data_IF_520254545022
#
_entry.id   IF_520254545022
#
_cell.length_a   1.000
_cell.length_b   1.000
_cell.length_c   1.000
_cell.angle_alpha   90.00
_cell.angle_beta   90.00
_cell.angle_gamma   90.00
#
_symmetry.space_group_name_H-M   'P 1'
#
loop_
_entity.id
_entity.type
_entity.pdbx_description
1 polymer ?
#
# COMPACT_ATOMS: atom_id res chain seq x y z
N UNK A 1 -0.76 32.34 -3.67
CA UNK A 1 -1.41 32.05 -5.29
C UNK A 1 -2.90 31.82 -4.66
N UNK A 2 -3.68 32.12 -4.63
CA UNK A 2 -5.33 32.08 -5.04
C UNK A 2 -6.08 31.06 -3.86
N UNK A 3 -5.09 30.09 -3.26
CA UNK A 3 -5.95 28.89 -1.89
C UNK A 3 -5.17 29.34 -0.66
N UNK A 4 -4.54 30.95 -0.23
CA UNK A 4 -4.25 30.63 1.13
C UNK A 4 -3.28 29.98 2.16
N UNK A 5 -2.94 29.14 1.21
CA UNK A 5 -1.73 28.36 1.96
C UNK A 5 -0.62 28.40 2.23
N UNK A 6 -0.10 29.12 3.35
CA UNK A 6 1.21 29.79 4.24
C UNK A 6 1.90 28.40 4.38
N UNK A 7 3.18 28.86 4.58
CA UNK A 7 4.43 27.46 4.63
C UNK A 7 4.12 26.96 6.21
N UNK A 8 3.45 28.00 7.45
CA UNK A 8 3.49 27.27 8.29
C UNK A 8 2.00 26.36 8.32
N UNK A 9 1.20 26.16 7.60
CA UNK A 9 0.01 25.28 7.14
C UNK A 9 0.23 23.98 6.48
N UNK A 10 1.94 23.70 6.21
CA UNK A 10 2.46 22.46 5.47
C UNK A 10 2.52 21.08 6.84
N UNK A 11 2.41 20.06 6.48
CA UNK A 11 3.18 19.28 7.61
C UNK A 11 4.38 18.85 8.06
N UNK A 12 4.68 18.84 8.81
CA UNK A 12 5.99 18.53 9.45
C UNK A 12 6.23 17.44 8.62
N UNK A 13 8.09 17.73 9.06
CA UNK A 13 8.67 16.57 8.56
C UNK A 13 8.50 15.22 9.45
N UNK A 14 8.48 15.18 10.87
CA UNK A 14 8.20 14.08 11.65
C UNK A 14 7.02 14.19 12.71
N UNK A 15 5.95 13.93 11.96
CA UNK A 15 4.49 13.86 12.61
C UNK A 15 4.53 13.08 13.71
N UNK A 16 3.89 13.04 14.75
CA UNK A 16 3.62 12.02 15.97
C UNK A 16 2.51 11.10 14.72
N UNK A 17 3.25 9.76 15.17
CA UNK A 17 2.60 8.50 14.46
C UNK A 17 1.60 7.66 14.66
N UNK A 18 0.67 7.26 13.85
CA UNK A 18 -0.42 6.31 14.54
C UNK A 18 -0.12 5.51 15.17
N UNK A 19 -0.78 4.82 15.62
CA UNK A 19 -0.54 3.43 16.87
C UNK A 19 -0.22 1.96 15.60
N UNK A 20 0.85 1.83 16.29
CA UNK A 20 1.79 0.50 15.78
C UNK A 20 0.67 -0.52 16.21
N UNK A 21 0.08 -1.54 14.88
CA UNK A 21 -0.30 -2.92 15.15
C UNK A 21 0.95 -4.33 15.51
N UNK A 22 1.43 -4.22 16.94
CA UNK A 22 2.51 -4.13 17.27
C UNK A 22 2.18 -6.01 16.08
N UNK A 23 1.55 -6.84 16.84
CA UNK A 23 1.18 -8.21 15.96
C UNK A 23 1.23 -8.48 14.73
N UNK A 24 0.54 -8.06 14.21
CA UNK A 24 1.16 -7.80 12.27
C UNK A 24 1.80 -7.88 12.07
N UNK A 25 2.94 -6.38 12.52
CA UNK A 25 4.71 -6.12 12.23
C UNK A 25 4.83 -7.37 12.69
N UNK A 26 5.18 -7.75 13.72
CA UNK A 26 5.95 -9.10 14.13
C UNK A 26 5.88 -10.09 13.04
N UNK A 27 4.52 -10.65 12.56
CA UNK A 27 4.43 -11.40 11.52
C UNK A 27 4.69 -11.30 10.02
N UNK A 28 4.68 -9.87 10.16
CA UNK A 28 5.61 -9.25 8.67
C UNK A 28 6.47 -9.44 8.89
N UNK A 29 7.62 -9.08 10.20
CA UNK A 29 8.98 -9.01 9.98
C UNK A 29 9.96 -10.42 10.35
N UNK A 30 9.03 -11.29 10.64
CA UNK A 30 9.63 -12.92 10.61
C UNK A 30 9.54 -13.09 9.26
N UNK A 31 8.08 -12.95 8.22
CA UNK A 31 8.15 -13.19 6.90
C UNK A 31 9.19 -12.81 6.13
N UNK A 32 9.73 -11.14 6.32
CA UNK A 32 10.55 -11.06 5.80
C UNK A 32 11.96 -10.96 5.89
N UNK A 33 12.29 -11.26 7.30
CA UNK A 33 13.62 -11.66 7.55
C UNK A 33 14.05 -13.29 7.41
N UNK A 34 13.09 -14.25 7.41
CA UNK A 34 12.94 -15.65 6.27
C UNK A 34 13.62 -15.82 5.20
N UNK A 35 12.99 -14.65 4.14
CA UNK A 35 12.72 -14.81 2.77
C UNK A 35 13.75 -13.56 2.48
N UNK A 36 14.22 -12.52 2.90
CA UNK A 36 15.23 -11.65 2.40
C UNK A 36 16.14 -11.55 3.42
N UNK A 37 16.25 -11.96 4.31
CA UNK A 37 17.27 -11.50 5.30
C UNK A 37 18.64 -12.65 4.95
N UNK A 38 18.69 -13.48 4.41
CA UNK A 38 19.98 -14.27 3.77
C UNK A 38 21.01 -13.40 2.52
N UNK A 39 19.36 -12.76 2.26
CA UNK A 39 20.14 -11.98 0.40
C UNK A 39 20.36 -10.78 0.52
N UNK A 40 19.68 -10.08 1.59
CA UNK A 40 19.54 -8.92 1.89
C UNK A 40 19.06 -7.83 2.98
N UNK A 41 19.74 -8.33 4.39
CA UNK A 41 19.97 -7.48 5.65
C UNK A 41 19.33 -6.07 5.60
N UNK A 42 20.14 -5.46 4.93
CA UNK A 42 19.49 -3.84 4.79
C UNK A 42 18.25 -3.68 4.10
N UNK A 43 17.58 -4.52 3.30
CA UNK A 43 16.38 -4.06 2.81
C UNK A 43 15.45 -4.70 3.54
N UNK A 44 15.69 -5.53 4.55
CA UNK A 44 14.66 -6.29 5.59
C UNK A 44 15.11 -5.23 6.59
N UNK A 45 15.67 -4.52 7.13
CA UNK A 45 15.87 -3.48 8.34
C UNK A 45 15.09 -1.73 7.77
N UNK A 46 15.31 -1.10 6.07
CA UNK A 46 15.09 -0.25 5.15
C UNK A 46 13.15 -0.77 5.52
N UNK A 47 12.63 -2.52 5.38
CA UNK A 47 11.21 -2.63 5.29
C UNK A 47 10.83 -2.20 6.54
N UNK A 48 11.42 -2.47 7.97
CA UNK A 48 10.66 -2.56 9.13
C UNK A 48 10.72 -0.50 9.36
N UNK A 49 11.84 -0.05 9.48
CA UNK A 49 12.19 1.29 10.05
C UNK A 49 11.69 2.10 9.41
N UNK A 50 11.86 2.18 8.02
CA UNK A 50 11.57 3.48 7.34
C UNK A 50 10.09 3.36 6.66
N UNK A 51 9.45 1.75 6.44
CA UNK A 51 8.15 1.79 5.49
C UNK A 51 7.17 1.57 6.85
N UNK A 52 7.26 0.25 7.41
CA UNK A 52 6.17 0.04 8.28
C UNK A 52 6.14 0.87 9.71
N UNK A 53 7.23 1.12 10.12
CA UNK A 53 6.91 1.85 11.42
C UNK A 53 7.18 3.44 11.21
N UNK A 54 7.22 3.73 10.22
CA UNK A 54 6.98 5.58 10.08
C UNK A 54 6.55 5.56 8.95
N UNK A 55 6.94 5.52 7.86
CA UNK A 55 5.49 6.09 6.41
C UNK A 55 4.47 5.83 6.40
N UNK A 56 4.01 4.48 6.69
CA UNK A 56 3.01 3.36 7.01
C UNK A 56 1.68 4.43 8.40
N UNK A 57 2.82 4.69 8.78
CA UNK A 57 1.99 5.41 10.19
C UNK A 57 1.91 6.67 10.48
N UNK A 58 2.15 7.69 9.36
CA UNK A 58 2.19 8.59 9.28
C UNK A 58 0.29 8.97 9.32
N UNK A 59 -0.15 10.11 9.78
CA UNK A 59 -1.68 10.49 10.19
C UNK A 59 -2.11 11.15 9.00
N UNK A 60 -1.21 12.10 8.01
CA UNK A 60 -1.67 12.96 7.22
C UNK A 60 -2.88 12.25 5.99
N UNK A 61 -2.21 11.06 5.97
CA UNK A 61 -3.07 10.41 4.90
C UNK A 61 -3.63 8.88 5.43
N UNK A 62 -4.70 8.66 5.83
CA UNK A 62 -5.68 7.51 6.38
C UNK A 62 -5.23 6.17 5.86
N UNK A 63 -4.87 5.51 6.61
CA UNK A 63 -3.88 3.99 6.53
C UNK A 63 -5.03 3.62 4.92
N UNK A 64 -6.51 3.50 4.78
CA UNK A 64 -7.67 3.36 3.60
C UNK A 64 -6.65 3.63 2.38
N UNK A 65 -6.71 5.27 2.67
CA UNK A 65 -6.24 6.23 1.82
C UNK A 65 -4.25 5.66 1.06
N UNK A 66 -4.42 5.42 2.09
CA UNK A 66 -2.39 5.02 1.71
C UNK A 66 -2.37 4.00 0.91
N UNK A 67 -3.16 3.00 1.20
CA UNK A 67 -3.25 1.64 0.56
C UNK A 67 -3.96 1.81 -1.29
N UNK A 68 -5.04 2.44 -0.69
CA UNK A 68 -5.71 2.90 -2.17
C UNK A 68 -4.62 3.96 -3.27
N UNK A 69 -3.56 4.51 -2.55
CA UNK A 69 -2.58 4.84 -3.87
C UNK A 69 -1.49 4.32 -3.83
N UNK A 70 -0.91 3.18 -3.12
CA UNK A 70 -0.03 1.96 -3.24
C UNK A 70 -0.35 1.19 -4.27
N UNK A 71 -1.69 0.60 -4.12
CA UNK A 71 -2.49 -0.45 -4.77
C UNK A 71 -2.65 0.72 -6.46
N UNK A 72 -2.78 2.10 -6.35
CA UNK A 72 -3.27 2.56 -7.71
C UNK A 72 -1.52 2.44 -7.98
N UNK A 73 -0.74 2.97 -7.71
CA UNK A 73 0.83 3.06 -8.34
C UNK A 73 1.46 1.68 -9.04
N UNK A 74 1.13 0.77 -8.00
CA UNK A 74 1.28 -0.55 -8.46
C UNK A 74 0.89 -1.20 -9.63
N UNK A 75 -0.01 -1.20 -9.77
CA UNK A 75 -0.76 -1.10 -11.20
C UNK A 75 -0.17 -0.13 -12.12
N UNK A 76 -0.16 0.69 -11.95
CA UNK A 76 0.15 2.01 -12.78
C UNK A 76 1.89 1.81 -13.05
N UNK A 77 2.46 1.13 -12.22
CA UNK A 77 4.05 0.67 -13.01
C UNK A 77 3.86 -0.53 -13.26
N UNK A 78 2.76 -1.29 -13.34
CA UNK A 78 3.00 -2.84 -13.85
C UNK A 78 3.91 -3.58 -12.45
N UNK A 79 3.53 -3.62 -11.50
CA UNK A 79 4.53 -4.02 -10.20
C UNK A 79 3.30 -5.03 -9.85
N UNK A 80 3.02 -6.53 -10.43
CA UNK A 80 1.89 -7.30 -10.19
C UNK A 80 2.03 -7.91 -8.94
N UNK A 81 3.47 -8.34 -8.81
CA UNK A 81 3.88 -9.34 -7.67
C UNK A 81 3.55 -8.68 -6.56
N UNK A 82 3.68 -7.58 -6.88
CA UNK A 82 2.92 -6.44 -5.26
C UNK A 82 1.27 -6.35 -5.10
N UNK A 83 1.01 -6.55 -6.08
CA UNK A 83 -0.44 -6.13 -5.83
C UNK A 83 -1.43 -7.18 -4.41
N UNK A 84 -1.02 -8.66 -4.82
CA UNK A 84 -1.37 -9.18 -3.88
C UNK A 84 -1.44 -9.15 -2.50
N UNK A 85 -0.52 -8.61 -1.50
CA UNK A 85 0.29 -8.28 -0.24
C UNK A 85 -0.74 -6.85 -0.30
N UNK A 86 -0.27 -6.15 -0.82
CA UNK A 86 -0.77 -4.28 -1.02
C UNK A 86 -2.58 -4.54 -1.04
N UNK A 87 -3.33 -4.91 -2.19
CA UNK A 87 -4.86 -5.55 -1.95
C UNK A 87 -5.25 -5.58 -0.88
N UNK A 88 -4.94 -7.07 -0.22
CA UNK A 88 -5.16 -7.25 1.08
C UNK A 88 -5.26 -6.24 2.01
N UNK A 89 -3.76 -5.74 2.05
CA UNK A 89 -3.96 -4.39 3.13
C UNK A 89 -5.06 -3.34 2.62
N UNK A 90 -5.03 -3.07 1.47
CA UNK A 90 -6.43 -2.14 1.32
C UNK A 90 -7.55 -2.67 1.61
N UNK A 91 -7.84 -3.87 1.42
CA UNK A 91 -9.44 -4.34 1.94
C UNK A 91 -9.25 -4.46 3.87
N UNK A 92 -8.19 -4.27 4.67
CA UNK A 92 -8.05 -4.55 6.04
C UNK A 92 -8.08 -3.09 6.34
N UNK A 93 -8.00 -2.65 5.73
CA UNK A 93 -8.23 -1.12 5.73
C UNK A 93 -8.98 -0.18 5.45
N UNK A 94 -10.00 -0.83 4.73
CA UNK A 94 -11.68 -0.54 4.08
C UNK A 94 -11.57 -0.80 3.20
N UNK A 95 -10.89 -0.55 2.66
CA UNK A 95 -11.08 -0.45 0.58
C UNK A 95 -11.93 -1.59 0.36
N UNK A 96 -13.07 -1.66 -0.43
CA UNK A 96 -13.93 -2.14 -0.89
C UNK A 96 -14.02 -2.97 -2.73
N UNK A 97 -14.14 -4.16 -2.52
CA UNK A 97 -13.69 -4.98 -3.81
C UNK A 97 -14.51 -4.46 -4.72
N UNK A 98 -15.52 -3.55 -4.71
CA UNK A 98 -16.44 -2.17 -5.59
C UNK A 98 -15.39 -1.27 -6.01
N UNK A 99 -14.37 -0.81 -4.82
CA UNK A 99 -13.90 0.43 -5.35
C UNK A 99 -12.42 0.13 -5.69
N UNK A 100 -12.08 -1.29 -5.39
CA UNK A 100 -10.83 -1.90 -6.00
C UNK A 100 -11.01 -2.28 -7.39
N UNK A 101 -12.33 -2.85 -7.75
CA UNK A 101 -12.51 -2.97 -9.45
C UNK A 101 -12.72 -1.80 -9.89
N UNK A 102 -13.39 -0.96 -9.57
CA UNK A 102 -12.86 0.69 -10.19
C UNK A 102 -12.11 1.35 -10.12
N UNK A 103 -11.05 1.01 -9.57
CA UNK A 103 -9.24 1.38 -9.64
C UNK A 103 -8.27 0.81 -10.66
N UNK A 104 -8.96 -0.42 -11.04
CA UNK A 104 -8.84 -1.14 -12.39
C UNK A 104 -9.39 -0.27 -13.96
N UNK A 105 -10.61 -0.20 -13.48
CA UNK A 105 -11.08 0.63 -14.92
C UNK A 105 -10.75 2.05 -14.72
N UNK A 106 -10.96 2.44 -13.73
CA UNK A 106 -10.03 4.26 -14.26
C UNK A 106 -8.57 3.77 -14.45
N UNK A 107 -7.39 2.96 -14.32
CA UNK A 107 -5.94 2.81 -14.54
C UNK A 107 -6.33 2.42 -15.69
N UNK A 108 -7.04 1.51 -16.45
CA UNK A 108 -6.68 1.45 -18.26
C UNK A 108 -6.80 2.74 -18.49
N UNK A 109 -7.46 3.75 -18.17
CA UNK A 109 -7.77 4.81 -18.97
C UNK A 109 -5.76 5.95 -19.53
N UNK A 110 -5.80 5.56 -17.63
CA UNK A 110 -4.51 6.51 -17.09
C UNK A 110 -2.88 6.09 -17.32
N UNK A 111 -2.84 4.57 -17.13
CA UNK A 111 -1.80 3.81 -17.42
C UNK A 111 -1.96 2.42 -18.26
N UNK A 112 -2.87 2.54 -19.05
CA UNK A 112 -2.88 1.71 -20.37
C UNK A 112 -3.86 0.26 -20.17
N UNK A 113 -4.30 0.09 -21.14
CA UNK A 113 -5.56 -1.63 -21.06
C UNK A 113 -4.50 -2.56 -20.66
N UNK A 114 -3.01 -3.13 -21.05
CA UNK A 114 -2.35 -3.85 -20.97
C UNK A 114 -2.03 -3.72 -18.93
N UNK A 115 -1.93 -2.96 -18.50
CA UNK A 115 -1.38 -2.61 -16.89
C UNK A 115 -2.82 -3.26 -16.13
N UNK A 116 -3.59 -2.99 -16.34
CA UNK A 116 -4.84 -3.09 -15.78
C UNK A 116 -5.20 -4.44 -16.23
N UNK A 117 -5.52 -5.17 -16.97
CA UNK A 117 -5.79 -6.20 -17.13
C UNK A 117 -4.74 -7.53 -16.97
N UNK A 118 -3.63 -7.34 -16.61
CA UNK A 118 -2.47 -7.71 -15.89
C UNK A 118 -2.61 -7.68 -14.44
N UNK A 119 -3.17 -7.15 -13.83
CA UNK A 119 -3.82 -6.87 -12.70
C UNK A 119 -4.97 -7.58 -12.37
N UNK A 120 -5.97 -7.65 -13.16
CA UNK A 120 -7.22 -8.69 -12.96
C UNK A 120 -7.16 -9.80 -12.39
N UNK A 121 -6.32 -10.81 -12.81
CA UNK A 121 -5.88 -12.23 -12.52
C UNK A 121 -5.55 -12.14 -10.96
N UNK A 122 -4.37 -11.20 -10.49
CA UNK A 122 -4.49 -11.03 -9.09
C UNK A 122 -5.21 -10.57 -7.86
N UNK A 123 -6.20 -9.22 -8.88
CA UNK A 123 -7.47 -8.89 -7.77
C UNK A 123 -8.35 -10.14 -7.29
N UNK A 124 -8.78 -10.33 -8.58
CA UNK A 124 -9.15 -12.03 -8.66
C UNK A 124 -9.17 -12.60 -7.51
N UNK A 125 -8.17 -13.16 -7.55
CA UNK A 125 -7.31 -14.07 -6.42
C UNK A 125 -7.33 -13.62 -5.41
N UNK A 126 -7.16 -12.32 -4.78
CA UNK A 126 -7.55 -11.48 -3.60
C UNK A 126 -8.82 -11.39 -3.14
N UNK A 127 -9.82 -11.57 -3.92
CA UNK A 127 -11.53 -10.79 -3.70
C UNK A 127 -11.93 -12.95 -3.71
N UNK A 128 -11.20 -13.95 -4.07
CA UNK A 128 -11.70 -15.30 -4.01
C UNK A 128 -11.22 -16.08 -2.61
N UNK A 129 -10.38 -15.70 -2.34
CA UNK A 129 -9.19 -16.02 -1.57
C UNK A 129 -9.73 -15.38 -0.10
N UNK A 130 -10.36 -14.71 -0.20
CA UNK A 130 -11.63 -13.39 1.24
C UNK A 130 -12.94 -14.26 1.21
N UNK A 131 -13.35 -14.38 0.54
CA UNK A 131 -14.85 -15.30 -0.01
C UNK A 131 -15.16 -16.09 1.44
N UNK A 132 -14.53 -16.55 2.47
CA UNK A 132 -15.32 -17.62 3.54
C UNK A 132 -15.24 -16.95 4.42
#
# INVERSE_FOLDING_TARGET
>A
AERGIKVDQLPTASPELLPLDQEAEERRAVIVEQSVGPISPGLVQYTGELLFQDLWLRPDLAPRDRSLVTFSALIASGQVEQIGFHLNRAMDNGLTQTEAGEVLTHLAFYAGWPKAFSAVSVVRGVFENRSD
#
